data_IF_112728934530
#
_entry.id   IF_112728934530
#
_cell.length_a   1.000
_cell.length_b   1.000
_cell.length_c   1.000
_cell.angle_alpha   90.00
_cell.angle_beta   90.00
_cell.angle_gamma   90.00
#
_symmetry.space_group_name_H-M   'P 1'
#
loop_
_entity.id
_entity.type
_entity.pdbx_description
1 polymer ?
#
# COMPACT_ATOMS: atom_id res chain seq x y z
N UNK A 1 28.62 -2.75 -71.99
CA UNK A 1 27.08 -2.07 -71.89
C UNK A 1 26.89 -3.46 -70.49
N UNK A 2 26.26 -2.59 -69.99
CA UNK A 2 25.19 -2.87 -68.47
C UNK A 2 26.00 -3.85 -67.96
N UNK A 3 26.58 -3.79 -66.90
CA UNK A 3 25.64 -3.34 -65.29
C UNK A 3 24.94 -4.57 -64.93
N UNK A 4 25.82 -5.13 -63.79
CA UNK A 4 24.68 -5.30 -62.06
C UNK A 4 25.13 -5.84 -60.89
N UNK A 5 25.51 -4.75 -60.12
CA UNK A 5 26.38 -5.09 -58.79
C UNK A 5 25.18 -5.24 -57.96
N UNK A 6 25.14 -6.86 -57.53
CA UNK A 6 24.06 -7.10 -56.43
C UNK A 6 24.56 -6.96 -55.02
N UNK A 7 24.42 -5.64 -54.32
CA UNK A 7 24.49 -5.65 -53.09
C UNK A 7 23.15 -6.12 -52.28
N UNK A 8 24.30 -7.40 -51.47
CA UNK A 8 23.65 -8.58 -50.48
C UNK A 8 23.16 -7.53 -49.38
N UNK A 9 22.18 -6.97 -49.08
CA UNK A 9 21.47 -6.15 -47.76
C UNK A 9 21.31 -7.24 -47.19
N UNK A 10 21.95 -7.61 -46.03
CA UNK A 10 21.76 -8.58 -44.89
C UNK A 10 20.95 -7.60 -43.91
N UNK A 11 19.77 -7.24 -43.79
CA UNK A 11 18.61 -7.04 -42.51
C UNK A 11 18.66 -7.94 -41.65
N UNK A 12 19.76 -7.79 -41.04
CA UNK A 12 19.65 -8.90 -39.39
C UNK A 12 18.26 -8.03 -38.97
N UNK A 13 17.08 -8.31 -38.74
CA UNK A 13 16.41 -8.08 -38.04
C UNK A 13 16.60 -9.20 -36.70
N UNK A 14 16.98 -7.46 -35.67
CA UNK A 14 17.13 -7.91 -34.37
C UNK A 14 16.23 -8.38 -33.89
N UNK A 15 15.51 -9.11 -33.72
CA UNK A 15 14.52 -9.79 -32.48
C UNK A 15 15.12 -9.33 -31.22
N UNK A 16 14.91 -8.16 -30.72
CA UNK A 16 14.69 -8.18 -29.11
C UNK A 16 13.79 -8.84 -28.61
N UNK A 17 13.68 -10.52 -28.11
CA UNK A 17 13.32 -10.91 -27.11
C UNK A 17 12.82 -9.67 -26.16
N UNK A 18 12.30 -8.46 -26.01
CA UNK A 18 11.43 -8.15 -25.00
C UNK A 18 10.79 -8.98 -24.11
N UNK A 19 11.64 -10.03 -23.03
CA UNK A 19 10.75 -10.05 -21.77
C UNK A 19 10.38 -9.11 -21.21
N UNK A 20 9.10 -8.94 -21.67
CA UNK A 20 8.21 -8.54 -20.77
C UNK A 20 8.20 -8.67 -19.30
N UNK A 21 8.83 -7.76 -18.83
CA UNK A 21 9.21 -7.89 -17.10
C UNK A 21 7.55 -7.64 -16.44
N UNK A 22 7.49 -9.03 -15.52
CA UNK A 22 5.66 -8.74 -15.06
C UNK A 22 5.96 -7.47 -14.12
N UNK A 23 4.50 -6.54 -13.86
CA UNK A 23 4.67 -5.80 -13.41
C UNK A 23 4.78 -6.20 -12.09
N UNK A 24 5.67 -4.54 -11.18
CA UNK A 24 6.01 -4.79 -9.69
C UNK A 24 5.89 -3.97 -8.96
N UNK A 25 5.67 -3.71 -7.83
CA UNK A 25 5.38 -2.36 -6.79
C UNK A 25 6.46 -1.28 -7.22
N UNK A 26 5.83 0.02 -7.32
CA UNK A 26 6.07 0.79 -8.49
C UNK A 26 5.88 1.69 -9.78
N UNK A 27 5.67 0.20 -10.28
CA UNK A 27 4.70 0.45 -11.71
C UNK A 27 3.49 0.53 -12.32
N UNK A 28 3.40 1.23 -13.27
CA UNK A 28 2.03 1.37 -13.51
C UNK A 28 0.92 0.63 -13.94
N UNK A 29 -0.11 0.15 -13.10
CA UNK A 29 -1.06 -0.49 -12.70
C UNK A 29 -1.09 -1.15 -14.66
N UNK A 30 -1.57 -2.27 -14.95
CA UNK A 30 -1.68 -2.80 -16.35
C UNK A 30 -3.13 -1.83 -17.06
N UNK A 31 -3.03 -1.61 -18.18
CA UNK A 31 -4.53 -1.28 -18.75
C UNK A 31 -5.23 -2.43 -18.97
N UNK A 32 -6.55 -2.14 -18.96
CA UNK A 32 -7.32 -3.13 -19.19
C UNK A 32 -8.53 -3.18 -19.80
N UNK A 33 -9.63 -4.29 -20.50
CA UNK A 33 -10.72 -3.78 -20.64
C UNK A 33 -11.59 -4.69 -21.04
N UNK A 34 -12.40 -5.12 -19.59
CA UNK A 34 -12.92 -5.83 -19.61
C UNK A 34 -14.66 -5.89 -18.74
N UNK A 35 -15.06 -6.90 -19.58
CA UNK A 35 -16.88 -6.81 -19.15
C UNK A 35 -16.83 -7.04 -17.88
N UNK A 36 -18.43 -6.23 -17.22
CA UNK A 36 -18.71 -7.12 -16.04
C UNK A 36 -19.61 -7.95 -16.65
N UNK A 37 -20.40 -8.38 -15.31
CA UNK A 37 -21.32 -9.06 -15.41
C UNK A 37 -22.37 -9.29 -16.32
N UNK A 38 -23.08 -7.95 -17.18
CA UNK A 38 -23.71 -7.96 -17.63
C UNK A 38 -23.74 -7.32 -19.02
N UNK A 39 -22.13 -7.29 -19.27
CA UNK A 39 -21.18 -7.14 -20.87
C UNK A 39 -21.27 -5.73 -20.86
N UNK A 40 -21.17 -4.66 -19.87
CA UNK A 40 -20.29 -3.50 -20.15
C UNK A 40 -19.27 -3.47 -19.63
N UNK A 41 -18.14 -2.99 -20.64
CA UNK A 41 -17.14 -2.79 -20.50
C UNK A 41 -16.00 -1.60 -19.38
N UNK A 42 -15.30 -2.05 -18.77
CA UNK A 42 -14.44 -1.09 -18.10
C UNK A 42 -13.43 -1.24 -17.66
N UNK A 43 -12.72 -0.36 -17.90
CA UNK A 43 -11.12 -0.27 -18.29
C UNK A 43 -10.38 0.98 -16.78
N UNK A 44 -9.03 1.07 -16.95
CA UNK A 44 -8.66 1.72 -15.99
C UNK A 44 -8.54 2.88 -14.92
N UNK A 45 -9.07 3.51 -16.34
CA UNK A 45 -9.28 4.98 -16.45
C UNK A 45 -10.38 5.25 -15.86
N UNK A 46 -11.41 4.28 -15.88
CA UNK A 46 -13.15 4.38 -15.05
C UNK A 46 -12.63 4.56 -13.45
N UNK A 47 -11.81 3.95 -13.01
CA UNK A 47 -11.27 3.70 -11.56
C UNK A 47 -10.40 4.83 -10.96
N UNK A 48 -9.97 5.83 -12.03
CA UNK A 48 -9.18 6.82 -11.09
C UNK A 48 -9.74 7.84 -10.65
N UNK A 49 -8.27 8.17 -9.42
CA UNK A 49 -8.65 8.62 -8.36
C UNK A 49 -8.97 7.81 -6.99
N UNK A 50 -9.17 6.55 -7.76
CA UNK A 50 -9.33 5.67 -6.63
C UNK A 50 -8.71 4.95 -5.62
N UNK A 51 -7.97 4.97 -4.76
CA UNK A 51 -7.27 3.52 -4.67
C UNK A 51 -7.75 2.13 -4.58
N UNK A 52 -7.30 1.49 -5.62
CA UNK A 52 -8.18 0.27 -5.78
C UNK A 52 -7.66 -1.02 -5.46
N UNK A 53 -8.17 -2.06 -5.28
CA UNK A 53 -7.89 -3.74 -5.15
C UNK A 53 -8.42 -4.29 -5.79
N UNK A 54 -7.95 -4.78 -6.92
CA UNK A 54 -7.98 -6.09 -7.71
C UNK A 54 -7.90 -7.26 -6.86
N UNK A 55 -8.76 -7.64 -6.67
CA UNK A 55 -8.72 -9.13 -6.42
C UNK A 55 -8.84 -10.32 -7.26
N UNK A 56 -8.06 -10.87 -7.35
CA UNK A 56 -8.76 -11.81 -8.73
C UNK A 56 -9.00 -13.04 -7.77
N UNK A 57 -10.13 -13.66 -8.74
CA UNK A 57 -10.46 -15.34 -8.20
C UNK A 57 -11.02 -16.17 -9.08
N UNK A 58 -11.36 -17.36 -8.97
CA UNK A 58 -12.12 -18.56 -9.87
C UNK A 58 -13.38 -18.97 -8.57
N UNK A 59 -14.46 -18.88 -9.39
CA UNK A 59 -15.61 -19.41 -8.04
C UNK A 59 -15.29 -20.72 -7.68
N UNK A 60 -14.37 -21.29 -8.04
CA UNK A 60 -14.26 -22.91 -7.18
C UNK A 60 -13.10 -23.30 -6.29
N UNK A 61 -12.56 -21.77 -6.10
CA UNK A 61 -11.03 -21.69 -5.36
C UNK A 61 -11.89 -20.93 -4.27
N UNK A 62 -11.63 -22.44 -3.03
CA UNK A 62 -11.75 -22.64 -2.06
C UNK A 62 -11.44 -21.34 -0.63
N UNK A 63 -9.95 -21.15 -1.60
CA UNK A 63 -9.41 -20.36 -0.40
C UNK A 63 -10.17 -18.55 -0.54
N UNK A 64 -10.40 -18.39 -2.06
CA UNK A 64 -10.82 -17.36 -2.54
C UNK A 64 -12.33 -16.78 -1.71
N UNK A 65 -13.18 -18.41 -1.79
CA UNK A 65 -14.59 -18.06 -1.14
C UNK A 65 -14.52 -17.46 0.21
N UNK A 66 -12.67 -18.17 1.22
CA UNK A 66 -12.73 -17.53 2.61
C UNK A 66 -12.40 -16.11 2.28
N UNK A 67 -11.69 -15.62 1.69
CA UNK A 67 -11.23 -14.53 1.25
C UNK A 67 -11.95 -13.38 1.25
N UNK A 68 -13.18 -13.23 0.27
CA UNK A 68 -14.16 -12.49 -0.20
C UNK A 68 -15.16 -12.30 0.84
N UNK A 69 -15.70 -12.94 1.51
CA UNK A 69 -16.81 -11.95 2.76
C UNK A 69 -15.69 -10.93 3.63
N UNK A 70 -14.34 -11.75 3.75
CA UNK A 70 -13.44 -10.85 4.85
C UNK A 70 -13.29 -9.34 3.97
N UNK A 71 -12.56 -9.31 2.48
CA UNK A 71 -12.69 -8.22 1.79
C UNK A 71 -14.06 -7.34 1.46
N UNK A 72 -15.05 -7.82 1.51
CA UNK A 72 -16.35 -7.49 1.68
C UNK A 72 -16.62 -6.65 2.99
N UNK A 73 -16.12 -7.01 4.08
CA UNK A 73 -16.30 -6.53 5.58
C UNK A 73 -15.40 -5.17 5.67
N UNK A 74 -14.39 -5.88 5.48
CA UNK A 74 -13.42 -5.20 6.33
C UNK A 74 -12.21 -4.55 5.03
N UNK A 75 -12.72 -4.54 4.08
CA UNK A 75 -12.00 -3.18 3.00
C UNK A 75 -13.16 -2.97 2.13
N UNK A 76 -14.18 -3.40 1.32
CA UNK A 76 -15.09 -3.00 0.46
C UNK A 76 -16.52 -1.68 1.55
N UNK A 77 -16.65 -2.51 2.48
CA UNK A 77 -17.63 -1.90 3.54
C UNK A 77 -17.25 -0.78 4.12
N UNK A 78 -15.95 -1.39 4.79
CA UNK A 78 -15.07 -0.19 5.71
C UNK A 78 -14.48 0.91 5.44
N UNK A 79 -14.56 0.54 3.83
CA UNK A 79 -13.84 1.77 3.13
C UNK A 79 -14.47 2.75 2.65
N UNK A 80 -16.03 2.21 2.60
CA UNK A 80 -17.37 3.56 1.51
C UNK A 80 -16.85 4.88 2.05
N UNK A 81 -16.84 5.77 0.75
CA UNK A 81 -17.21 6.99 0.62
C UNK A 81 -15.30 7.50 0.97
N UNK A 82 -14.44 6.60 0.85
CA UNK A 82 -13.41 7.47 1.31
C UNK A 82 -12.45 6.98 0.13
N UNK A 83 -12.94 7.21 -1.41
CA UNK A 83 -11.80 6.93 -2.67
C UNK A 83 -11.29 5.39 -2.94
N UNK A 84 -12.11 4.55 -2.13
CA UNK A 84 -11.64 2.64 -2.44
C UNK A 84 -12.70 2.14 -3.05
N UNK A 85 -11.74 1.53 -4.01
CA UNK A 85 -12.82 0.64 -4.58
C UNK A 85 -12.06 -0.72 -4.52
N UNK A 86 -13.19 -1.91 -4.71
CA UNK A 86 -12.79 -3.08 -4.64
C UNK A 86 -13.30 -3.07 -6.32
N UNK A 87 -12.72 -3.78 -7.04
CA UNK A 87 -13.21 -4.85 -7.88
C UNK A 87 -12.50 -5.95 -8.02
N UNK A 88 -13.46 -7.24 -8.08
CA UNK A 88 -13.06 -8.48 -8.21
C UNK A 88 -12.84 -8.67 -9.88
N UNK A 89 -11.76 -9.49 -9.70
CA UNK A 89 -11.44 -10.06 -11.49
C UNK A 89 -11.59 -11.44 -11.38
N UNK A 90 -12.83 -12.18 -11.98
CA UNK A 90 -13.20 -13.25 -12.08
C UNK A 90 -12.49 -13.92 -13.64
N UNK A 91 -12.12 -14.89 -12.81
CA UNK A 91 -10.84 -15.78 -14.42
C UNK A 91 -11.67 -16.74 -14.67
N UNK A 92 -11.75 -16.79 -15.87
CA UNK A 92 -12.29 -17.88 -16.91
C UNK A 92 -13.64 -18.41 -16.04
N UNK A 93 -14.52 -17.96 -15.42
CA UNK A 93 -15.71 -18.34 -15.00
C UNK A 93 -16.69 -17.53 -16.05
N UNK A 94 -17.69 -18.50 -15.82
CA UNK A 94 -19.33 -18.37 -16.90
C UNK A 94 -20.08 -17.24 -15.80
N UNK A 95 -21.17 -16.65 -16.54
CA UNK A 95 -21.75 -15.82 -15.66
C UNK A 95 -22.89 -16.39 -14.41
N UNK A 96 -23.00 -17.81 -14.68
CA UNK A 96 -23.41 -18.55 -13.72
C UNK A 96 -22.68 -19.19 -12.72
N UNK A 97 -21.36 -19.13 -13.01
CA UNK A 97 -20.35 -19.46 -11.62
C UNK A 97 -19.97 -18.49 -10.68
N UNK A 98 -20.19 -17.06 -11.46
CA UNK A 98 -20.02 -16.13 -11.13
C UNK A 98 -21.22 -15.43 -9.70
N UNK A 99 -22.10 -15.93 -10.61
CA UNK A 99 -23.66 -15.57 -9.70
C UNK A 99 -23.49 -16.74 -8.30
N UNK A 100 -23.18 -17.65 -8.46
CA UNK A 100 -23.14 -18.71 -7.42
C UNK A 100 -22.21 -18.04 -6.66
N UNK A 101 -21.20 -18.12 -6.81
CA UNK A 101 -19.46 -17.38 -5.62
C UNK A 101 -20.37 -15.93 -4.90
N UNK A 102 -21.22 -15.02 -5.93
CA UNK A 102 -21.50 -13.98 -5.10
C UNK A 102 -22.55 -14.45 -3.92
N UNK A 103 -23.89 -15.57 -4.65
CA UNK A 103 -24.61 -15.75 -3.38
C UNK A 103 -23.94 -16.63 -2.45
N UNK A 104 -22.98 -17.22 -2.29
CA UNK A 104 -22.09 -18.05 -1.13
C UNK A 104 -21.49 -17.10 -0.48
N UNK A 105 -21.06 -16.05 -0.67
CA UNK A 105 -19.76 -15.25 -0.22
C UNK A 105 -20.90 -14.32 0.17
N UNK A 106 -21.64 -13.46 -0.56
CA UNK A 106 -22.40 -12.14 0.09
C UNK A 106 -21.65 -11.20 -0.29
N UNK A 107 -20.72 -11.23 -1.29
CA UNK A 107 -19.86 -9.71 -1.74
C UNK A 107 -20.94 -9.03 -2.48
N UNK A 108 -20.49 -7.45 -2.69
CA UNK A 108 -21.37 -6.68 -3.58
C UNK A 108 -20.60 -5.69 -4.26
N UNK A 109 -19.07 -5.54 -4.05
CA UNK A 109 -17.86 -4.57 -5.05
C UNK A 109 -18.32 -5.22 -6.15
N UNK A 110 -18.03 -4.78 -7.42
CA UNK A 110 -18.50 -5.36 -8.84
C UNK A 110 -17.21 -6.11 -8.75
N UNK A 111 -17.39 -7.09 -10.29
CA UNK A 111 -17.11 -8.17 -10.85
C UNK A 111 -16.91 -7.68 -12.18
N UNK A 112 -15.42 -7.66 -12.43
CA UNK A 112 -15.41 -7.70 -14.39
C UNK A 112 -14.45 -8.92 -14.50
N UNK A 113 -14.57 -9.54 -15.22
CA UNK A 113 -14.48 -10.92 -16.27
C UNK A 113 -13.65 -11.09 -17.04
N UNK A 114 -12.49 -11.67 -16.82
CA UNK A 114 -11.07 -12.04 -17.41
C UNK A 114 -11.76 -13.45 -17.70
N UNK A 115 -11.96 -13.66 -19.48
CA UNK A 115 -12.89 -14.22 -20.09
C UNK A 115 -12.03 -15.30 -20.25
N UNK A 116 -10.87 -14.83 -20.95
CA UNK A 116 -9.40 -15.71 -21.02
C UNK A 116 -8.42 -15.81 -20.31
N UNK A 117 -8.23 -15.38 -19.13
CA UNK A 117 -7.16 -15.45 -18.25
C UNK A 117 -5.81 -14.41 -18.51
N UNK A 118 -5.99 -13.63 -19.48
CA UNK A 118 -5.24 -13.25 -20.35
C UNK A 118 -4.57 -11.59 -18.99
N UNK A 119 -5.55 -11.09 -18.94
CA UNK A 119 -5.09 -10.06 -17.38
C UNK A 119 -4.42 -10.56 -16.33
N UNK A 120 -4.98 -11.32 -15.71
CA UNK A 120 -4.45 -12.63 -14.52
C UNK A 120 -3.48 -13.24 -15.14
N UNK A 121 -2.73 -13.04 -16.45
CA UNK A 121 -1.39 -14.04 -16.80
C UNK A 121 -0.39 -12.85 -16.70
N UNK A 122 -1.00 -11.50 -17.61
CA UNK A 122 -0.26 -10.83 -17.81
C UNK A 122 0.37 -9.95 -16.48
N UNK A 123 -0.15 -10.09 -14.90
CA UNK A 123 0.39 -9.89 -13.87
C UNK A 123 1.38 -10.94 -13.36
N UNK A 124 1.38 -12.02 -13.85
CA UNK A 124 2.29 -13.19 -13.67
C UNK A 124 2.36 -14.52 -13.01
N UNK A 125 0.47 -14.10 -12.21
CA UNK A 125 -0.10 -15.03 -12.12
C UNK A 125 0.00 -16.18 -12.06
N UNK A 126 -0.02 -17.40 -11.12
CA UNK A 126 -0.45 -18.64 -11.71
C UNK A 126 -1.04 -19.47 -10.67
N UNK A 127 -1.74 -18.82 -9.05
CA UNK A 127 -2.17 -19.27 -8.41
C UNK A 127 -3.30 -18.52 -7.69
N UNK A 128 -4.24 -18.69 -7.18
CA UNK A 128 -5.53 -18.15 -6.80
C UNK A 128 -5.54 -18.51 -4.83
N UNK A 129 -5.69 -17.36 -4.26
CA UNK A 129 -6.06 -15.76 -5.18
C UNK A 129 -4.80 -14.91 -4.44
N UNK A 130 -5.76 -13.81 -5.68
CA UNK A 130 -4.35 -13.10 -5.97
C UNK A 130 -4.59 -11.33 -6.16
N UNK A 131 -3.60 -10.88 -5.55
CA UNK A 131 -3.91 -9.34 -5.19
C UNK A 131 -3.15 -8.30 -5.85
N UNK A 132 -4.04 -7.04 -6.28
CA UNK A 132 -2.80 -6.49 -6.82
C UNK A 132 -3.72 -4.85 -6.22
N UNK A 133 -2.84 -4.31 -5.04
CA UNK A 133 -2.73 -2.83 -4.82
C UNK A 133 -2.79 -1.42 -5.51
N UNK A 134 -3.53 -0.49 -6.02
CA UNK A 134 -3.05 0.45 -7.05
C UNK A 134 -3.53 1.53 -5.85
N UNK A 135 -2.87 2.62 -6.04
CA UNK A 135 -2.63 3.74 -5.65
C UNK A 135 -3.84 4.72 -6.32
N UNK A 136 -3.93 5.95 -6.01
CA UNK A 136 -4.66 7.17 -6.76
C UNK A 136 -4.42 7.42 -8.03
N UNK A 137 -2.69 7.14 -8.56
CA UNK A 137 -2.25 7.53 -9.01
C UNK A 137 -2.29 6.44 -10.35
N UNK A 138 -2.42 5.25 -10.25
CA UNK A 138 -2.51 4.28 -10.63
C UNK A 138 -1.34 3.66 -10.80
N UNK A 139 -0.38 3.80 -9.58
CA UNK A 139 1.03 3.00 -9.35
C UNK A 139 0.68 1.53 -8.68
N UNK A 140 1.11 0.41 -8.52
CA UNK A 140 1.04 -0.41 -7.88
C UNK A 140 1.80 -0.38 -6.44
N UNK A 141 0.89 -0.74 -5.39
CA UNK A 141 1.40 -1.04 -4.41
C UNK A 141 1.64 -1.96 -3.29
N UNK A 142 0.93 -2.86 -4.42
CA UNK A 142 1.32 -4.32 -3.69
C UNK A 142 1.16 -5.69 -5.17
N UNK A 143 1.37 -6.33 -5.20
CA UNK A 143 1.14 -7.57 -6.16
C UNK A 143 1.36 -8.60 -5.61
N UNK A 144 0.90 -9.91 -4.88
CA UNK A 144 0.83 -10.80 -4.77
C UNK A 144 0.19 -11.94 -4.62
N UNK A 145 0.11 -13.00 -4.51
CA UNK A 145 -0.39 -14.39 -4.81
C UNK A 145 -0.71 -14.46 -3.26
N UNK A 146 -1.83 -14.78 -2.37
CA UNK A 146 -2.48 -15.15 -1.76
C UNK A 146 -3.49 -14.06 -0.82
N UNK A 147 -3.58 -13.42 0.30
CA UNK A 147 -4.31 -12.92 1.09
C UNK A 147 -4.14 -12.64 2.45
N UNK A 148 -3.70 -11.28 2.71
CA UNK A 148 -3.78 -10.82 4.32
C UNK A 148 -4.53 -9.65 4.14
N UNK A 149 -5.81 -9.71 4.84
CA UNK A 149 -6.55 -8.88 4.83
C UNK A 149 -6.16 -7.63 6.07
N UNK A 150 -5.34 -7.79 7.50
CA UNK A 150 -4.83 -6.74 8.12
C UNK A 150 -3.63 -6.11 7.25
N UNK A 151 -3.42 -6.78 6.85
CA UNK A 151 -2.31 -6.01 5.48
C UNK A 151 -2.84 -5.26 4.83
N UNK A 152 -3.39 -5.72 4.00
CA UNK A 152 -4.36 -4.85 2.65
C UNK A 152 -4.98 -3.35 3.77
N UNK A 153 -5.82 -3.72 4.64
CA UNK A 153 -6.39 -2.43 5.87
C UNK A 153 -4.50 -1.68 6.00
N UNK A 154 -4.29 -1.98 6.29
CA UNK A 154 -2.92 -1.11 6.99
C UNK A 154 -1.82 -0.56 5.49
N UNK A 155 -2.34 -1.16 4.58
CA UNK A 155 -1.70 -0.13 3.28
C UNK A 155 -2.81 0.83 2.61
N UNK A 156 -3.88 0.24 2.72
CA UNK A 156 -5.35 1.69 2.42
C UNK A 156 -5.07 2.74 3.10
N UNK A 157 -5.02 2.26 4.51
CA UNK A 157 -4.86 3.30 5.85
C UNK A 157 -3.84 4.30 5.33
N UNK A 158 -2.75 3.55 4.81
CA UNK A 158 -1.29 4.38 4.31
C UNK A 158 -1.16 5.49 3.37
N UNK A 159 -2.10 4.69 2.21
CA UNK A 159 -2.47 5.11 0.87
C UNK A 159 -3.46 6.32 1.08
N UNK A 160 -4.54 6.07 1.92
CA UNK A 160 -5.80 7.33 2.44
C UNK A 160 -4.60 8.25 3.31
N UNK A 161 -3.78 8.00 3.89
CA UNK A 161 -3.44 9.41 4.68
C UNK A 161 -2.10 10.04 4.11
N UNK A 162 -1.54 9.34 3.25
CA UNK A 162 -0.73 10.18 1.81
C UNK A 162 -1.93 10.76 0.61
N UNK A 163 -2.79 10.66 0.24
CA UNK A 163 -3.91 11.02 -0.58
C UNK A 163 -4.84 12.13 0.08
N UNK A 164 -4.57 12.17 1.35
CA UNK A 164 -5.20 13.28 2.33
C UNK A 164 -4.26 14.46 2.10
N UNK A 165 -2.70 14.17 2.23
CA UNK A 165 -1.53 14.62 1.97
C UNK A 165 -1.24 15.33 0.92
N UNK A 166 -2.00 14.85 -0.23
CA UNK A 166 -1.90 15.04 -1.66
C UNK A 166 -3.12 15.62 -2.17
N UNK A 167 -3.77 15.74 -1.80
CA UNK A 167 -5.08 16.39 -1.69
C UNK A 167 -5.90 17.64 -1.34
N UNK A 168 -5.23 17.96 -0.03
CA UNK A 168 -5.52 19.05 0.37
C UNK A 168 -3.54 20.15 0.15
N UNK A 169 -4.29 21.34 -0.45
CA UNK A 169 -2.67 22.43 -0.69
C UNK A 169 -0.99 22.06 -0.02
N UNK A 170 -0.43 21.78 -1.27
CA UNK A 170 0.97 21.30 -1.19
C UNK A 170 1.04 20.57 -0.07
N UNK A 171 2.06 18.82 -0.73
CA UNK A 171 2.15 18.34 0.36
C UNK A 171 2.81 18.90 1.58
N UNK A 172 2.22 18.67 2.88
CA UNK A 172 3.02 18.56 3.88
C UNK A 172 3.67 17.77 4.70
N UNK A 173 4.26 16.78 3.50
CA UNK A 173 5.07 15.79 3.95
C UNK A 173 6.53 16.75 3.28
N UNK A 174 6.66 17.32 2.44
CA UNK A 174 7.86 18.30 2.32
C UNK A 174 7.51 19.79 3.59
N UNK A 175 6.46 19.77 3.94
CA UNK A 175 6.71 20.93 4.99
C UNK A 175 6.92 20.79 6.45
N UNK A 176 6.38 19.17 6.79
CA UNK A 176 6.47 19.00 7.85
C UNK A 176 8.08 18.55 8.65
N UNK A 177 8.09 19.48 9.38
CA UNK A 177 9.80 19.37 9.63
C UNK A 177 10.27 18.17 10.26
N UNK A 178 9.61 16.99 10.47
CA UNK A 178 10.22 15.52 10.91
C UNK A 178 8.77 15.21 10.28
N UNK A 179 9.75 13.76 10.68
CA UNK A 179 8.22 12.09 10.68
C UNK A 179 9.15 11.03 12.21
N UNK A 180 8.59 10.71 12.98
CA UNK A 180 8.48 9.67 13.88
C UNK A 180 8.63 8.53 13.59
N UNK A 181 9.63 7.87 13.34
CA UNK A 181 9.42 6.33 13.15
C UNK A 181 9.33 5.35 14.06
N UNK A 182 9.31 5.90 15.42
CA UNK A 182 9.26 5.10 16.39
C UNK A 182 9.95 4.51 17.79
N UNK A 183 9.70 3.98 18.54
CA UNK A 183 11.44 3.74 19.59
C UNK A 183 11.61 2.18 18.97
N UNK A 184 12.86 2.09 19.31
CA UNK A 184 13.38 0.85 19.25
C UNK A 184 14.38 0.69 20.29
N UNK A 185 14.78 -0.63 20.77
CA UNK A 185 13.36 -1.96 21.23
C UNK A 185 12.51 -1.64 21.69
N UNK A 186 11.69 -1.72 21.48
CA UNK A 186 9.95 -1.56 22.02
C UNK A 186 9.27 -2.94 22.07
N UNK A 187 9.18 -3.94 23.84
CA UNK A 187 9.40 -3.39 24.95
C UNK A 187 11.06 -3.17 24.85
N UNK A 188 11.64 -2.73 26.30
CA UNK A 188 13.08 -2.60 26.56
C UNK A 188 13.15 -2.44 27.94
N UNK A 189 14.70 -2.88 28.73
CA UNK A 189 14.69 -3.12 30.42
C UNK A 189 15.66 -2.00 30.73
N UNK A 190 16.52 -0.93 29.36
CA UNK A 190 17.09 0.05 30.04
C UNK A 190 17.39 1.23 29.46
N UNK A 191 17.21 0.80 28.30
CA UNK A 191 17.63 2.26 27.72
C UNK A 191 16.31 1.82 25.81
N UNK A 192 16.12 2.73 25.05
CA UNK A 192 15.65 2.94 24.14
C UNK A 192 15.61 4.22 23.36
N UNK A 193 15.53 3.48 21.47
CA UNK A 193 15.95 4.89 20.90
C UNK A 193 14.97 5.19 20.23
N UNK A 194 14.51 6.79 19.98
CA UNK A 194 13.44 7.36 19.15
C UNK A 194 13.65 7.76 18.06
N UNK A 195 13.50 6.96 17.38
CA UNK A 195 14.08 7.14 15.91
C UNK A 195 13.22 8.09 14.95
N UNK A 196 13.24 8.76 14.31
CA UNK A 196 12.97 9.85 13.26
C UNK A 196 13.77 10.50 12.34
N UNK A 197 12.75 10.93 10.85
CA UNK A 197 13.41 11.39 9.72
C UNK A 197 13.20 12.85 10.12
N UNK A 198 14.43 13.86 9.95
CA UNK A 198 14.40 14.80 10.01
C UNK A 198 14.53 15.73 8.64
N UNK A 199 13.16 16.32 8.05
CA UNK A 199 12.71 16.85 6.37
C UNK A 199 13.55 18.31 6.52
N UNK A 200 13.71 19.27 7.91
CA UNK A 200 14.15 20.51 7.68
C UNK A 200 14.78 20.60 9.11
N UNK A 201 16.11 20.82 8.93
CA UNK A 201 16.90 21.18 10.25
C UNK A 201 16.31 22.35 10.91
N UNK A 202 16.12 21.86 12.30
CA UNK A 202 15.75 23.10 13.19
C UNK A 202 15.95 22.56 14.80
N UNK A 203 15.39 23.18 15.74
CA UNK A 203 15.44 23.11 17.08
C UNK A 203 14.08 22.24 17.58
N UNK A 204 14.34 20.92 18.02
CA UNK A 204 13.01 20.01 18.36
C UNK A 204 13.28 20.14 20.17
N UNK A 205 12.22 19.93 19.97
CA UNK A 205 11.78 19.76 21.53
C UNK A 205 10.92 18.36 22.40
N UNK A 206 11.93 17.31 23.10
CA UNK A 206 11.32 16.07 23.34
C UNK A 206 10.67 16.69 24.47
N UNK A 207 9.63 15.51 24.96
CA UNK A 207 8.59 15.52 26.22
C UNK A 207 8.29 14.26 26.66
N UNK A 208 8.58 13.85 27.56
CA UNK A 208 8.22 12.57 28.16
C UNK A 208 7.09 12.69 28.88
N UNK A 209 6.30 11.94 29.78
CA UNK A 209 5.46 11.90 30.39
C UNK A 209 4.83 10.40 30.30
N UNK A 210 4.20 10.37 32.13
CA UNK A 210 4.10 9.35 32.35
C UNK A 210 2.44 8.16 32.15
N UNK A 211 2.16 7.42 32.23
CA UNK A 211 1.23 7.35 32.41
C UNK A 211 -0.45 8.02 32.74
N UNK A 212 -0.07 8.99 33.44
CA UNK A 212 -0.81 9.98 34.54
C UNK A 212 -0.87 11.40 33.34
N UNK A 213 -0.04 11.13 32.49
CA UNK A 213 0.01 12.48 31.55
C UNK A 213 0.93 13.83 32.53
N UNK A 214 1.39 13.20 33.77
CA UNK A 214 2.36 13.86 34.14
C UNK A 214 4.13 13.91 33.38
N UNK A 215 4.38 15.24 32.94
CA UNK A 215 5.53 15.53 32.43
C UNK A 215 7.09 14.91 33.75
N UNK A 216 7.28 13.85 32.90
CA UNK A 216 9.12 13.65 33.43
C UNK A 216 10.17 14.04 33.21
N UNK A 217 10.12 14.25 31.79
CA UNK A 217 11.59 14.73 31.08
C UNK A 217 11.17 16.33 29.91
N UNK A 218 12.54 16.82 29.95
CA UNK A 218 11.83 17.43 28.91
C UNK A 218 13.16 18.25 28.46
N UNK A 219 13.63 18.04 26.96
CA UNK A 219 14.62 18.49 26.64
C UNK A 219 14.78 18.90 24.67
N UNK A 220 15.86 20.19 24.42
CA UNK A 220 16.10 20.82 23.60
C UNK A 220 17.03 20.52 22.88
N UNK A 221 17.16 20.13 21.08
CA UNK A 221 18.12 19.92 20.66
C UNK A 221 18.06 20.04 19.33
N UNK A 222 19.16 20.95 18.46
CA UNK A 222 18.95 20.79 17.54
C UNK A 222 19.38 19.68 16.59
N UNK A 223 18.43 19.39 15.66
CA UNK A 223 19.07 18.48 14.27
C UNK A 223 19.03 18.80 12.88
N UNK A 224 20.28 18.63 12.42
CA UNK A 224 20.07 18.34 10.96
C UNK A 224 19.58 16.98 10.36
N UNK A 225 19.23 17.93 9.35
CA UNK A 225 18.58 17.03 8.20
C UNK A 225 18.68 15.54 8.38
N UNK A 226 18.16 14.55 7.91
CA UNK A 226 18.36 12.98 8.07
C UNK A 226 17.60 12.40 9.06
N UNK A 227 18.38 10.97 9.01
CA UNK A 227 17.99 9.83 10.05
C UNK A 227 18.48 10.14 11.07
N UNK A 228 17.83 10.27 12.37
CA UNK A 228 18.45 10.64 13.64
C UNK A 228 17.33 10.07 14.82
N UNK A 229 17.75 10.33 16.03
CA UNK A 229 17.87 9.14 17.10
C UNK A 229 17.71 10.15 18.74
N UNK A 230 16.75 9.53 19.39
CA UNK A 230 16.81 10.29 20.64
C UNK A 230 17.41 8.88 21.42
N UNK A 231 18.68 8.56 22.37
CA UNK A 231 18.49 7.73 23.11
C UNK A 231 18.65 8.15 24.72
N UNK A 232 17.55 6.93 25.04
CA UNK A 232 17.16 7.34 26.54
C UNK A 232 17.30 6.40 27.54
N UNK A 233 18.32 7.11 28.24
CA UNK A 233 18.23 5.82 29.98
C UNK A 233 17.46 5.75 30.65
N UNK A 234 16.60 4.85 30.97
CA UNK A 234 15.34 4.90 31.84
C UNK A 234 15.54 3.94 33.17
N UNK A 235 17.33 3.90 33.60
CA UNK A 235 17.43 3.16 35.17
C UNK A 235 17.05 3.44 36.02
N UNK A 236 16.56 4.76 36.33
CA UNK A 236 16.08 5.51 37.25
C UNK A 236 14.08 5.13 37.23
N UNK A 237 13.50 4.66 36.19
CA UNK A 237 11.63 4.70 36.56
C UNK A 237 11.26 3.64 36.61
N UNK A 238 10.10 3.94 37.23
CA UNK A 238 9.26 2.35 37.24
C UNK A 238 8.96 1.40 36.01
N UNK A 239 9.15 0.04 36.08
CA UNK A 239 8.17 -0.19 34.90
C UNK A 239 6.86 0.14 34.56
N UNK A 240 6.45 0.24 33.06
CA UNK A 240 5.23 0.88 32.73
C UNK A 240 4.93 1.58 31.12
N UNK A 241 4.08 2.12 31.13
CA UNK A 241 4.01 2.69 29.63
C UNK A 241 4.32 4.25 30.14
N UNK A 242 5.26 4.40 28.94
CA UNK A 242 5.11 6.17 28.96
C UNK A 242 4.93 6.49 27.63
N UNK A 243 4.74 7.96 27.69
CA UNK A 243 3.69 8.68 26.58
C UNK A 243 5.32 9.88 25.96
N UNK A 244 5.67 9.65 24.90
CA UNK A 244 6.50 11.34 24.61
C UNK A 244 5.82 11.80 23.19
N UNK A 245 6.43 13.00 23.11
CA UNK A 245 6.29 14.13 22.38
C UNK A 245 7.35 14.42 21.91
N UNK A 246 7.45 14.68 20.41
CA UNK A 246 8.48 15.26 19.80
C UNK A 246 7.75 16.51 18.94
N UNK A 247 8.19 17.78 19.15
CA UNK A 247 7.90 18.77 18.42
C UNK A 247 8.84 20.06 17.85
N UNK A 248 8.83 20.22 16.46
CA UNK A 248 9.28 21.74 15.96
C UNK A 248 8.73 22.38 15.73
N UNK A 249 9.18 23.82 15.49
CA UNK A 249 7.70 24.80 14.98
C UNK A 249 6.74 24.72 15.74
N UNK A 250 5.81 24.36 14.73
CA UNK A 250 4.29 24.40 14.77
C UNK A 250 4.05 22.74 14.41
N UNK A 251 5.50 21.50 14.63
CA UNK A 251 4.94 20.68 14.40
C UNK A 251 5.07 19.57 15.66
N UNK A 252 4.21 18.71 16.11
CA UNK A 252 4.55 17.72 16.68
C UNK A 252 3.70 16.37 16.87
N UNK A 253 4.29 15.84 16.86
CA UNK A 253 3.88 13.77 16.91
C UNK A 253 4.08 13.49 18.10
N UNK A 254 3.38 11.82 18.70
CA UNK A 254 3.30 11.46 19.84
C UNK A 254 3.80 9.99 19.83
N UNK A 255 4.21 9.66 20.77
CA UNK A 255 4.12 8.01 20.45
C UNK A 255 4.32 7.80 22.30
N UNK A 256 4.72 6.11 21.89
CA UNK A 256 4.79 5.59 23.34
C UNK A 256 5.71 4.33 23.44
N UNK A 257 6.07 4.17 24.40
CA UNK A 257 6.99 2.80 24.64
C UNK A 257 6.98 1.99 26.25
N UNK A 258 7.45 1.16 26.53
CA UNK A 258 7.18 0.05 27.32
C UNK A 258 8.47 -0.05 28.03
N UNK A 259 8.56 0.43 29.30
CA UNK A 259 9.87 -0.39 30.04
C UNK A 259 9.39 -1.70 30.94
N UNK A 260 10.30 -2.08 30.69
CA UNK A 260 10.20 -4.17 31.30
C UNK A 260 11.27 -4.32 32.00
N UNK A 261 11.44 -4.17 33.20
CA UNK A 261 12.60 -4.30 33.87
C UNK A 261 12.67 -5.94 34.74
#
# INVERSE_FOLDING_TARGET
MKAFLFHLLIISILLTNTSMAQPSVGDSALNFNLPDTNGVYFQLDDFSGNIILFNFFASWCIPCQQEAPQVESEIWQAFQGQNVMVVGISVADSIFQIRNFVDLTGITYPILRDVDGSFFSEYGFVFFPANVLVNAQGTIEFVEEGFNIPLFVQMIDSLLNLTAISGSEEPLITSRTFELLGPYPNPFNSSVRIQFQVNKPGQFTFTLYDITGSMVKKEKQYYQSGLREIALEMNGFSSGVYIFSLAAGNHQEVGKFVLQK
#
